data_IF_329532501532
#
_entry.id   IF_329532501532
#
_cell.length_a   1.000
_cell.length_b   1.000
_cell.length_c   1.000
_cell.angle_alpha   90.00
_cell.angle_beta   90.00
_cell.angle_gamma   90.00
#
_symmetry.space_group_name_H-M   'P 1'
#
loop_
_entity.id
_entity.type
_entity.pdbx_description
1 polymer ?
#
# COMPACT_ATOMS: atom_id res chain seq x y z
N UNK A 1 -28.56 -38.61 33.16
CA UNK A 1 -28.44 -38.00 32.27
C UNK A 1 -29.44 -36.48 32.13
N UNK A 2 -29.58 -35.39 32.45
CA UNK A 2 -30.21 -34.34 31.56
C UNK A 2 -29.01 -33.19 31.12
N UNK A 3 -30.17 -33.36 29.30
CA UNK A 3 -29.21 -33.09 28.56
C UNK A 3 -29.56 -31.08 28.36
N UNK A 4 -29.07 -30.34 28.06
CA UNK A 4 -29.24 -29.23 26.95
C UNK A 4 -30.12 -28.35 27.50
N UNK A 5 -29.81 -26.86 27.66
CA UNK A 5 -29.92 -25.59 27.45
C UNK A 5 -28.76 -24.83 28.00
N UNK A 6 -27.65 -24.67 27.84
CA UNK A 6 -27.07 -23.78 28.29
C UNK A 6 -27.08 -22.76 26.79
N UNK A 7 -27.83 -22.46 26.38
CA UNK A 7 -28.30 -21.36 25.55
C UNK A 7 -27.25 -20.34 25.80
N UNK A 8 -25.80 -20.27 25.26
CA UNK A 8 -25.27 -19.33 25.56
C UNK A 8 -26.02 -18.13 24.70
N UNK A 9 -26.39 -17.35 24.73
CA UNK A 9 -26.50 -15.74 23.93
C UNK A 9 -25.44 -15.51 23.96
N UNK A 10 -24.95 -15.60 22.47
CA UNK A 10 -24.20 -15.26 21.88
C UNK A 10 -24.12 -13.67 22.04
N UNK A 11 -23.54 -13.17 23.12
CA UNK A 11 -23.52 -11.40 22.89
C UNK A 11 -23.02 -11.03 22.01
N UNK A 12 -23.52 -10.63 21.00
CA UNK A 12 -23.52 -10.19 19.62
C UNK A 12 -22.74 -8.18 20.43
N UNK A 13 -21.33 -8.95 20.23
CA UNK A 13 -20.77 -6.89 20.35
C UNK A 13 -21.44 -5.53 19.47
N UNK A 14 -22.01 -4.58 20.45
CA UNK A 14 -22.42 -4.14 19.22
C UNK A 14 -22.01 -3.36 18.58
N UNK A 15 -22.54 -3.67 16.90
CA UNK A 15 -22.02 -3.63 15.63
C UNK A 15 -21.57 -2.15 15.73
N UNK A 16 -19.86 -1.60 15.04
CA UNK A 16 -19.39 -0.70 14.96
C UNK A 16 -20.23 0.24 14.08
N UNK A 17 -20.41 1.47 14.49
CA UNK A 17 -21.42 2.47 13.69
C UNK A 17 -21.24 2.58 12.34
N UNK A 18 -19.74 2.42 12.03
CA UNK A 18 -19.35 2.42 10.80
C UNK A 18 -18.39 1.17 10.46
N UNK A 19 -18.73 -0.37 10.16
CA UNK A 19 -17.92 -1.37 10.29
C UNK A 19 -17.00 -1.20 9.09
N UNK A 20 -17.38 -0.50 8.00
CA UNK A 20 -16.40 -0.15 6.50
C UNK A 20 -15.34 0.23 6.88
N UNK A 21 -15.17 1.57 7.38
CA UNK A 21 -13.95 2.64 7.77
C UNK A 21 -13.85 2.18 8.61
N UNK A 22 -13.88 1.69 9.94
CA UNK A 22 -13.33 0.93 11.02
C UNK A 22 -12.51 -0.20 10.78
N UNK A 23 -13.25 -1.14 10.22
CA UNK A 23 -12.13 -2.35 9.65
C UNK A 23 -10.88 -1.73 8.70
N UNK A 24 -11.06 -1.04 7.37
CA UNK A 24 -10.48 -0.80 6.78
C UNK A 24 -8.90 -0.20 7.30
N UNK A 25 -9.31 0.82 8.06
CA UNK A 25 -8.58 2.05 8.56
C UNK A 25 -7.75 0.68 9.86
N UNK A 26 -8.12 0.11 10.35
CA UNK A 26 -7.77 -1.00 11.41
C UNK A 26 -6.78 -1.93 10.83
N UNK A 27 -7.06 -2.72 9.66
CA UNK A 27 -6.07 -3.04 8.77
C UNK A 27 -5.41 -2.35 7.96
N UNK A 28 -5.28 -1.42 7.44
CA UNK A 28 -4.65 -0.18 6.77
C UNK A 28 -3.47 0.42 7.71
N UNK A 29 -3.97 0.84 8.74
CA UNK A 29 -2.75 1.51 9.52
C UNK A 29 -2.40 0.44 10.36
N UNK A 30 -2.36 -1.05 10.40
CA UNK A 30 -1.49 -2.08 10.67
C UNK A 30 -0.50 -2.17 9.61
N UNK A 31 -0.90 -2.78 8.19
CA UNK A 31 -0.29 -2.48 7.23
C UNK A 31 0.33 -1.51 6.78
N UNK A 32 0.29 -0.05 6.90
CA UNK A 32 1.21 0.48 6.95
C UNK A 32 2.54 1.09 7.85
N UNK A 33 2.01 0.66 9.13
CA UNK A 33 3.41 -0.10 10.30
C UNK A 33 4.14 -1.06 9.99
N UNK A 34 3.65 -2.28 9.02
CA UNK A 34 4.18 -3.22 9.38
C UNK A 34 5.20 -2.85 7.73
N UNK A 35 4.56 -1.97 6.24
CA UNK A 35 5.41 -1.05 5.72
C UNK A 35 6.72 -0.37 6.31
N UNK A 36 6.37 0.30 7.05
CA UNK A 36 7.52 0.81 7.54
C UNK A 36 8.26 0.39 8.09
N UNK A 37 8.03 -1.11 8.97
CA UNK A 37 9.04 -1.88 9.34
C UNK A 37 10.25 -2.58 8.11
N UNK A 38 9.07 -3.02 7.42
CA UNK A 38 10.09 -3.51 6.27
C UNK A 38 10.80 -2.40 5.72
N UNK A 39 10.42 -1.10 5.14
CA UNK A 39 11.22 -0.26 4.89
C UNK A 39 12.50 0.11 5.74
N UNK A 40 12.10 0.22 6.78
CA UNK A 40 13.62 0.23 8.44
C UNK A 40 14.44 -1.23 8.07
N UNK A 41 13.73 -2.21 7.59
CA UNK A 41 14.55 -3.57 7.68
C UNK A 41 15.85 -3.39 6.17
N UNK A 42 14.70 -3.23 5.45
CA UNK A 42 15.83 -2.80 3.90
C UNK A 42 16.72 -2.04 4.64
N UNK A 43 16.59 -0.80 4.80
CA UNK A 43 17.91 0.62 5.04
C UNK A 43 19.12 -0.02 6.32
N UNK A 44 18.28 -0.65 7.30
CA UNK A 44 19.26 -1.11 8.17
C UNK A 44 20.38 -2.65 7.29
N UNK A 45 19.84 -3.19 6.25
CA UNK A 45 20.29 -4.20 5.56
C UNK A 45 21.05 -3.43 4.23
N UNK A 46 21.38 -1.41 4.13
CA UNK A 46 21.97 -1.07 2.98
C UNK A 46 21.53 -1.41 2.10
N UNK A 47 20.15 -1.97 1.60
CA UNK A 47 19.73 -1.89 0.33
C UNK A 47 18.80 -0.28 0.40
N UNK A 48 18.76 -0.27 -0.84
CA UNK A 48 17.75 0.95 -1.36
C UNK A 48 16.57 0.47 -1.00
N UNK A 49 15.93 0.91 0.14
CA UNK A 49 14.51 0.56 0.21
C UNK A 49 13.21 1.08 -0.39
N UNK A 50 13.89 2.28 -1.12
CA UNK A 50 12.39 3.06 -2.32
C UNK A 50 12.28 1.79 -2.85
N UNK A 51 13.05 1.15 -3.73
CA UNK A 51 12.91 0.29 -4.96
C UNK A 51 11.82 -0.60 -4.37
N UNK A 52 13.33 -2.09 -2.97
CA UNK A 52 12.44 -2.83 -2.74
C UNK A 52 11.26 -2.81 -2.33
N UNK A 53 11.23 -2.29 -1.58
CA UNK A 53 9.65 -1.71 -0.73
C UNK A 53 8.35 -1.89 -1.87
N UNK A 54 8.63 -1.61 -3.11
CA UNK A 54 7.51 -1.44 -4.08
C UNK A 54 7.00 -3.24 -4.35
N UNK A 55 8.15 -4.20 -4.26
CA UNK A 55 8.12 -5.25 -4.78
C UNK A 55 6.97 -6.26 -3.70
N UNK A 56 7.71 -5.76 -2.24
CA UNK A 56 6.74 -6.15 -1.08
C UNK A 56 4.75 -5.32 -1.25
N UNK A 57 5.32 -4.14 -1.35
CA UNK A 57 3.80 -3.78 -1.19
C UNK A 57 2.50 -5.09 -2.91
N UNK A 58 3.05 -5.71 -3.42
CA UNK A 58 2.14 -6.95 -4.13
C UNK A 58 1.54 -7.82 -3.64
N UNK A 59 2.40 -7.80 -2.50
CA UNK A 59 2.09 -8.94 -1.62
C UNK A 59 1.49 -8.32 -0.21
N UNK A 60 1.92 -7.22 0.31
CA UNK A 60 1.38 -6.69 1.46
C UNK A 60 -0.01 -5.82 1.06
N UNK A 61 -0.29 -5.63 -0.12
CA UNK A 61 -1.91 -4.48 -0.43
C UNK A 61 -2.59 -5.79 -0.67
N UNK A 62 -2.40 -6.67 -1.50
CA UNK A 62 -3.81 -7.97 -1.21
C UNK A 62 -4.23 -8.63 0.02
N UNK A 63 -2.81 -8.57 0.77
CA UNK A 63 -2.98 -9.70 1.95
C UNK A 63 -4.15 -8.90 3.00
N UNK A 64 -4.03 -7.16 3.34
CA UNK A 64 -4.39 -6.83 3.98
C UNK A 64 -5.78 -6.46 3.82
N UNK A 65 -6.22 -5.65 2.11
CA UNK A 65 -7.12 -5.82 1.61
C UNK A 65 -8.13 -7.17 1.51
N UNK A 66 -7.53 -8.29 1.46
CA UNK A 66 -8.71 -9.53 1.69
C UNK A 66 -8.48 -9.90 3.18
N UNK A 67 -7.85 -9.90 4.07
CA UNK A 67 -8.41 -9.29 5.49
C UNK A 67 -9.88 -8.86 5.91
N UNK A 68 -9.14 -7.57 5.69
CA UNK A 68 -10.49 -5.96 5.57
C UNK A 68 -11.96 -7.00 5.23
N UNK A 69 -11.50 -7.74 3.92
CA UNK A 69 -12.62 -7.59 3.00
C UNK A 69 -13.44 -9.30 3.72
N UNK A 70 -12.77 -10.10 4.19
CA UNK A 70 -13.35 -11.20 4.73
C UNK A 70 -13.71 -10.65 6.15
N UNK A 71 -12.93 -9.87 7.16
CA UNK A 71 -13.46 -9.40 8.22
C UNK A 71 -15.19 -8.75 7.76
N UNK A 72 -14.74 -7.62 7.05
CA UNK A 72 -16.15 -7.07 6.84
C UNK A 72 -17.62 -7.93 6.52
N UNK A 73 -17.12 -9.35 5.40
CA UNK A 73 -17.51 -9.77 4.97
C UNK A 73 -18.65 -10.73 6.31
N UNK A 74 -17.31 -11.61 7.35
CA UNK A 74 -17.79 -12.99 7.83
C UNK A 74 -18.32 -12.32 9.14
N UNK A 75 -17.66 -11.26 9.37
CA UNK A 75 -17.94 -10.52 11.04
C UNK A 75 -19.38 -9.44 10.97
N UNK A 76 -19.28 -8.70 9.80
CA UNK A 76 -20.19 -7.30 9.84
C UNK A 76 -21.72 -7.62 9.18
N UNK A 77 -21.17 -8.54 7.75
CA UNK A 77 -22.94 -8.60 7.20
C UNK A 77 -22.88 -9.95 6.42
N UNK A 78 -22.61 -10.47 7.58
CA UNK A 78 -23.04 -12.15 7.81
C UNK A 78 -22.98 -12.49 6.45
N UNK A 79 -21.90 -12.77 5.91
CA UNK A 79 -21.33 -13.38 4.59
C UNK A 79 -21.92 -13.32 3.20
N UNK A 80 -22.46 -11.95 3.44
CA UNK A 80 -23.33 -11.49 2.38
C UNK A 80 -21.95 -9.85 1.59
N UNK A 81 -22.07 -9.79 1.05
CA UNK A 81 -21.20 -8.42 0.74
C UNK A 81 -21.23 -7.83 -0.60
N UNK A 82 -22.31 -6.62 -0.68
CA UNK A 82 -22.11 -5.75 -1.79
C UNK A 82 -20.88 -5.29 -2.28
N UNK A 83 -20.85 -5.20 -3.98
CA UNK A 83 -19.54 -4.69 -4.39
C UNK A 83 -19.21 -3.45 -3.77
N UNK A 84 -20.02 -2.68 -3.76
CA UNK A 84 -19.72 -1.10 -3.74
C UNK A 84 -19.28 -1.46 -1.95
N UNK A 85 -19.55 -2.24 -1.23
CA UNK A 85 -19.24 -2.28 0.06
C UNK A 85 -17.72 -2.65 0.46
N UNK A 86 -17.32 -3.67 -0.47
CA UNK A 86 -16.29 -4.46 -0.57
C UNK A 86 -15.24 -3.30 -1.33
N UNK A 87 -15.48 -2.29 -2.52
CA UNK A 87 -14.99 -1.06 -3.03
C UNK A 87 -14.83 -0.30 -1.63
N UNK A 88 -15.27 0.17 -1.08
CA UNK A 88 -15.40 1.37 0.17
C UNK A 88 -14.56 1.03 1.25
N UNK A 89 -14.21 -0.41 1.66
CA UNK A 89 -13.58 -1.15 2.63
C UNK A 89 -12.43 -1.02 2.29
N UNK A 90 -12.46 -1.70 1.13
CA UNK A 90 -10.23 -2.05 0.53
C UNK A 90 -10.15 -0.37 -0.03
N UNK A 91 -10.76 0.43 0.14
CA UNK A 91 -10.44 1.83 -0.38
C UNK A 91 -9.69 2.27 0.80
N UNK A 92 -10.31 2.08 1.64
CA UNK A 92 -9.89 2.42 3.25
C UNK A 92 -9.03 1.60 3.56
N UNK A 93 -8.77 0.58 3.18
CA UNK A 93 -7.87 -0.24 3.67
C UNK A 93 -6.33 0.20 2.91
N UNK A 94 -6.20 0.01 1.64
CA UNK A 94 -5.06 0.60 1.08
C UNK A 94 -4.79 1.55 0.96
N UNK A 95 -5.70 3.01 0.90
CA UNK A 95 -5.35 4.46 1.25
C UNK A 95 -5.16 4.41 2.54
N UNK A 96 -5.28 4.06 3.65
CA UNK A 96 -4.48 4.42 4.79
C UNK A 96 -3.14 3.56 4.97
N UNK A 97 -2.96 2.65 5.06
CA UNK A 97 -1.86 2.12 4.07
C UNK A 97 -0.73 2.65 3.50
N UNK A 98 -1.20 3.62 2.23
CA UNK A 98 -0.18 4.00 1.32
C UNK A 98 -0.23 5.59 1.95
N UNK A 99 -1.31 6.47 2.76
CA UNK A 99 -1.49 7.10 3.24
C UNK A 99 -0.05 6.72 4.45
N UNK A 100 -0.01 6.12 5.35
CA UNK A 100 1.22 6.03 6.43
C UNK A 100 2.28 5.73 6.23
N UNK A 101 2.68 5.40 4.66
CA UNK A 101 3.88 4.54 4.04
C UNK A 101 4.34 6.32 3.55
N UNK A 102 3.72 6.90 2.56
CA UNK A 102 3.95 8.06 2.14
C UNK A 102 4.04 9.18 2.99
N UNK A 103 3.75 9.24 4.19
CA UNK A 103 4.01 10.39 5.32
C UNK A 103 5.37 9.90 5.88
N UNK A 104 5.52 8.72 6.54
CA UNK A 104 6.83 8.38 6.59
C UNK A 104 7.74 8.08 5.68
N UNK A 105 7.57 8.11 4.74
CA UNK A 105 8.88 8.53 3.23
C UNK A 105 9.26 9.71 3.49
N UNK A 106 8.19 10.46 3.18
CA UNK A 106 8.58 11.84 3.18
C UNK A 106 9.08 12.64 4.59
N UNK A 107 8.64 12.25 5.92
CA UNK A 107 9.49 12.53 7.35
C UNK A 107 11.09 11.52 7.09
N UNK A 108 11.37 10.65 6.57
CA UNK A 108 12.27 10.15 6.52
C UNK A 108 13.31 10.32 5.62
N UNK A 109 13.32 10.90 4.57
CA UNK A 109 13.69 11.40 3.26
C UNK A 109 14.01 12.81 4.03
N UNK A 110 13.19 13.88 4.84
CA UNK A 110 13.40 15.24 4.90
C UNK A 110 13.82 15.50 6.16
N UNK A 111 14.44 14.38 7.38
CA UNK A 111 14.67 14.36 8.79
C UNK A 111 15.73 13.32 9.31
N UNK A 112 15.31 12.03 8.77
CA UNK A 112 16.31 11.38 9.03
C UNK A 112 17.83 10.65 8.31
N UNK A 113 17.26 10.76 7.02
CA UNK A 113 18.59 10.43 6.18
C UNK A 113 18.27 11.22 4.51
N UNK A 114 19.06 11.98 4.44
CA UNK A 114 18.63 13.28 3.50
C UNK A 114 19.54 12.64 2.61
N UNK A 115 20.77 11.80 2.77
CA UNK A 115 21.74 11.07 1.85
C UNK A 115 20.82 10.20 1.27
N UNK A 116 19.84 9.16 1.31
CA UNK A 116 19.70 8.21 1.07
C UNK A 116 18.25 9.02 -0.57
N UNK A 117 17.64 10.31 -0.38
CA UNK A 117 17.54 10.82 -1.68
C UNK A 117 18.55 10.76 -2.40
N UNK A 118 19.82 11.34 -2.22
CA UNK A 118 20.73 11.49 -3.18
C UNK A 118 21.32 10.18 -3.25
N UNK A 119 21.48 9.39 -3.23
CA UNK A 119 22.05 7.92 -3.21
C UNK A 119 20.87 7.17 -4.37
N UNK A 120 19.76 7.48 -3.98
CA UNK A 120 18.22 7.26 -5.14
C UNK A 120 19.01 7.62 -6.09
N UNK A 121 18.89 9.09 -6.30
CA UNK A 121 18.96 9.90 -7.61
C UNK A 121 20.37 9.66 -8.19
N UNK A 122 20.86 9.08 -7.91
CA UNK A 122 22.37 8.88 -8.77
C UNK A 122 22.36 7.41 -9.60
N UNK A 123 21.99 6.61 -8.55
CA UNK A 123 21.60 5.21 -8.90
C UNK A 123 20.67 4.89 -10.07
N UNK A 124 18.85 5.92 -9.69
CA UNK A 124 18.58 6.03 -10.94
C UNK A 124 19.04 7.11 -12.54
N UNK A 125 20.28 7.85 -12.45
CA UNK A 125 21.06 8.42 -13.02
C UNK A 125 21.88 7.48 -13.45
N UNK A 126 22.50 6.75 -13.24
CA UNK A 126 23.19 5.73 -13.31
C UNK A 126 22.64 4.57 -14.82
N UNK A 127 21.09 3.96 -14.38
CA UNK A 127 20.28 3.25 -15.09
C UNK A 127 20.30 4.03 -16.24
N UNK A 128 19.91 5.30 -16.43
CA UNK A 128 19.43 6.26 -17.07
C UNK A 128 20.63 5.87 -18.46
N UNK A 129 22.05 6.18 -18.03
CA UNK A 129 23.24 6.92 -18.19
C UNK A 129 24.31 5.57 -19.19
N UNK A 130 23.60 4.54 -18.49
CA UNK A 130 24.27 3.47 -18.94
C UNK A 130 24.28 3.13 -20.15
N UNK A 131 23.13 2.98 -21.05
CA UNK A 131 22.70 3.04 -21.84
C UNK A 131 21.82 4.09 -22.92
N UNK A 132 22.14 5.03 -22.97
CA UNK A 132 21.28 6.27 -23.66
C UNK A 132 20.99 6.34 -24.62
N UNK A 133 21.50 5.17 -25.75
CA UNK A 133 21.11 4.91 -27.16
C UNK A 133 19.72 4.71 -27.09
N UNK A 134 19.97 3.11 -25.88
CA UNK A 134 18.97 2.40 -25.65
C UNK A 134 17.19 3.20 -25.74
N UNK A 135 17.78 3.78 -24.44
CA UNK A 135 16.26 4.37 -23.90
C UNK A 135 16.00 5.92 -25.21
N UNK A 136 16.91 6.17 -25.86
CA UNK A 136 16.21 7.23 -26.54
C UNK A 136 15.24 6.52 -27.86
N UNK A 137 15.85 5.30 -28.11
CA UNK A 137 15.29 4.47 -29.19
C UNK A 137 14.27 4.18 -28.66
N UNK A 138 13.84 3.72 -27.47
CA UNK A 138 12.56 3.13 -26.52
C UNK A 138 11.52 4.46 -26.61
N UNK A 139 11.99 6.00 -25.87
CA UNK A 139 11.26 6.69 -25.53
C UNK A 139 11.12 7.63 -26.35
N UNK A 140 12.20 7.94 -27.19
CA UNK A 140 12.21 9.40 -27.75
C UNK A 140 13.39 10.03 -27.63
N UNK A 141 13.91 11.46 -28.14
CA UNK A 141 15.27 11.61 -27.37
C UNK A 141 14.34 12.70 -26.35
N UNK A 142 13.69 13.37 -26.15
CA UNK A 142 12.85 14.32 -25.81
C UNK A 142 12.20 13.69 -24.71
N UNK A 143 11.15 12.63 -24.34
CA UNK A 143 11.34 12.07 -23.40
C UNK A 143 12.90 11.24 -22.24
N UNK A 144 13.53 10.99 -22.66
CA UNK A 144 14.65 10.67 -22.36
C UNK A 144 15.61 11.84 -21.49
N UNK A 145 15.37 12.90 -22.19
CA UNK A 145 16.05 14.24 -21.56
C UNK A 145 14.97 14.60 -20.23
N UNK A 146 13.67 14.32 -20.59
CA UNK A 146 12.99 15.12 -19.39
C UNK A 146 13.10 13.95 -18.30
N UNK A 147 13.11 12.30 -18.42
CA UNK A 147 13.35 11.67 -17.51
C UNK A 147 14.63 12.02 -16.94
N UNK A 148 16.10 12.58 -17.40
CA UNK A 148 16.79 12.86 -16.70
C UNK A 148 16.75 14.05 -15.62
N UNK A 149 15.65 15.24 -16.19
CA UNK A 149 15.54 16.21 -15.41
C UNK A 149 14.76 15.87 -14.44
N UNK A 150 13.96 14.85 -14.47
CA UNK A 150 13.06 14.17 -13.36
C UNK A 150 13.80 13.66 -12.36
N UNK A 151 14.45 12.92 -12.71
CA UNK A 151 15.54 12.19 -11.40
C UNK A 151 16.95 13.04 -10.71
N UNK A 152 16.75 14.06 -11.73
CA UNK A 152 17.84 15.23 -11.01
C UNK A 152 17.14 16.27 -10.02
N UNK A 153 15.82 16.72 -10.19
CA UNK A 153 15.25 17.42 -9.67
C UNK A 153 14.04 16.43 -8.50
N UNK A 154 14.45 15.33 -8.45
CA UNK A 154 13.29 14.58 -7.51
C UNK A 154 13.29 14.67 -6.25
N UNK A 155 12.15 14.72 -5.36
CA UNK A 155 12.15 15.36 -4.08
C UNK A 155 11.66 14.39 -3.39
N UNK A 156 11.57 14.92 -2.24
CA UNK A 156 11.43 13.74 -1.05
C UNK A 156 9.83 13.89 -0.99
N UNK A 157 8.97 14.81 -1.42
CA UNK A 157 7.76 14.77 -1.44
C UNK A 157 6.89 14.15 -2.67
N UNK A 158 8.00 14.13 -4.08
CA UNK A 158 7.87 13.51 -5.38
C UNK A 158 8.09 11.50 -5.17
N UNK A 159 8.79 11.51 -4.13
CA UNK A 159 8.79 10.14 -3.97
C UNK A 159 7.92 9.63 -2.85
N UNK A 160 6.91 10.33 -1.69
CA UNK A 160 6.13 10.18 -1.01
C UNK A 160 4.97 10.07 -1.50
N UNK A 161 4.81 11.12 -3.01
CA UNK A 161 3.38 10.86 -3.52
C UNK A 161 3.65 9.89 -4.91
N UNK A 162 4.79 9.45 -5.59
CA UNK A 162 4.54 8.34 -6.08
C UNK A 162 4.46 6.89 -5.64
N UNK A 163 5.01 6.44 -4.50
CA UNK A 163 4.62 5.68 -3.23
C UNK A 163 3.39 5.47 -3.11
N UNK A 164 2.54 6.89 -2.45
CA UNK A 164 1.57 6.74 -2.77
C UNK A 164 0.38 6.48 -3.57
N UNK A 165 0.72 7.02 -4.57
CA UNK A 165 0.17 6.69 -6.36
C UNK A 165 0.39 5.54 -6.56
N UNK A 166 1.41 4.73 -7.03
CA UNK A 166 1.47 3.24 -6.94
C UNK A 166 0.81 2.20 -6.01
N UNK A 167 0.99 2.53 -4.83
CA UNK A 167 -0.19 1.36 -4.00
C UNK A 167 -1.38 2.16 -4.01
N UNK A 168 -1.89 3.11 -4.05
CA UNK A 168 -3.56 3.03 -4.47
C UNK A 168 -3.86 2.78 -5.50
N UNK A 169 -2.77 2.91 -6.68
CA UNK A 169 -3.26 2.01 -8.18
C UNK A 169 -3.47 0.61 -7.91
N UNK A 170 -2.41 0.17 -7.23
CA UNK A 170 -2.37 -1.52 -7.12
C UNK A 170 -3.50 -1.71 -6.35
N UNK A 171 -3.91 -0.80 -4.97
CA UNK A 171 -4.97 -1.28 -4.18
C UNK A 171 -6.36 -1.12 -4.96
N UNK A 172 -6.55 -0.24 -5.68
CA UNK A 172 -7.68 -0.10 -6.30
C UNK A 172 -8.17 -1.55 -6.91
N UNK A 173 -7.07 -1.93 -8.13
CA UNK A 173 -7.41 -3.08 -9.09
C UNK A 173 -7.47 -4.57 -8.01
N UNK A 174 -6.55 -4.49 -7.04
CA UNK A 174 -7.02 -5.68 -6.32
C UNK A 174 -7.67 -5.64 -5.70
N UNK A 175 -8.49 -4.60 -5.13
CA UNK A 175 -9.71 -4.54 -4.28
C UNK A 175 -11.06 -4.76 -5.53
N UNK A 176 -10.72 -4.40 -6.49
CA UNK A 176 -11.91 -5.09 -7.32
C UNK A 176 -11.96 -6.55 -7.57
N UNK A 177 -11.14 -7.12 -8.13
CA UNK A 177 -10.87 -8.59 -8.28
C UNK A 177 -11.31 -8.89 -6.97
N UNK A 178 -10.62 -8.72 -6.04
CA UNK A 178 -11.28 -9.95 -4.40
C UNK A 178 -12.57 -9.46 -4.24
N UNK A 179 -13.13 -8.05 -4.63
CA UNK A 179 -14.74 -7.76 -3.87
C UNK A 179 -15.60 -8.48 -5.33
N UNK A 180 -14.75 -9.18 -6.22
CA UNK A 180 -15.82 -9.30 -7.33
C UNK A 180 -15.78 -11.47 -6.63
N UNK A 181 -14.98 -11.73 -6.27
CA UNK A 181 -14.80 -13.19 -5.95
C UNK A 181 -15.69 -13.44 -4.41
N UNK A 182 -15.68 -12.37 -3.46
CA UNK A 182 -16.65 -12.23 -2.47
C UNK A 182 -17.99 -11.51 -2.80
N UNK A 183 -18.30 -11.54 -3.68
CA UNK A 183 -19.64 -10.28 -4.09
C UNK A 183 -20.93 -11.85 -4.11
N UNK A 184 -21.66 -11.57 -3.57
CA UNK A 184 -22.87 -12.79 -3.60
C UNK A 184 -24.37 -11.81 -3.44
#
# INVERSE_FOLDING_TARGET
>A
MKAASVSAEQEVSPLPKKPLFTTGLKYGLAGGGISIGLFLSLWLLKENPLDSLRLFDFILIPLFVFFTLKEVRDYHYRGRLHYWQGMTAGFVCYASLAAVSAIFIYIFLSFADTDLLMRHQNENLAVLMEDPEKWIGQVGKQAYEQALEEVRNLTAADLALDDFLKKTLIGLFITGIITLFYKK
#
